data_IF_630666942531
#
_entry.id   IF_630666942531
#
_cell.length_a   1.000
_cell.length_b   1.000
_cell.length_c   1.000
_cell.angle_alpha   90.00
_cell.angle_beta   90.00
_cell.angle_gamma   90.00
#
_symmetry.space_group_name_H-M   'P 1'
#
loop_
_entity.id
_entity.type
_entity.pdbx_description
1 polymer ?
#
# COMPACT_ATOMS: atom_id res chain seq x y z
N UNK A 1 9.97 -3.96 -8.43
CA UNK A 1 8.29 -3.13 -8.31
C UNK A 1 8.67 -2.47 -7.52
N UNK A 2 7.49 -1.03 -7.93
CA UNK A 2 7.10 -0.05 -6.48
C UNK A 2 6.94 -1.01 -5.34
N UNK A 3 6.47 -1.83 -5.15
CA UNK A 3 5.84 -2.57 -4.07
C UNK A 3 6.53 -3.26 -3.45
N UNK A 4 8.06 -3.67 -4.36
CA UNK A 4 9.29 -3.89 -3.14
C UNK A 4 10.51 -3.19 -3.13
N UNK A 5 10.32 -2.10 -3.74
CA UNK A 5 10.88 -0.58 -3.11
C UNK A 5 10.45 -0.16 -1.87
N UNK A 6 10.80 -0.32 -0.61
CA UNK A 6 10.17 0.57 0.58
C UNK A 6 10.06 1.48 0.49
N UNK A 7 8.84 1.96 0.39
CA UNK A 7 8.24 3.31 0.17
C UNK A 7 7.81 3.61 1.56
N UNK A 8 8.50 4.91 2.23
CA UNK A 8 8.82 5.58 3.24
C UNK A 8 7.55 6.55 3.15
N UNK A 9 6.30 6.93 4.14
CA UNK A 9 5.66 7.88 4.31
C UNK A 9 6.71 9.36 4.36
N UNK A 10 6.01 10.22 3.41
CA UNK A 10 6.94 11.30 3.30
C UNK A 10 6.76 12.46 4.27
N UNK A 11 7.39 12.71 5.45
CA UNK A 11 6.99 13.28 6.76
C UNK A 11 7.23 15.13 5.88
N UNK A 12 7.64 15.06 5.34
CA UNK A 12 7.19 16.45 4.29
C UNK A 12 6.80 16.28 2.44
N UNK A 13 5.95 17.25 2.37
CA UNK A 13 5.91 17.27 1.21
C UNK A 13 7.01 17.25 0.03
N UNK A 14 7.02 16.05 -1.08
CA UNK A 14 7.96 15.74 -2.07
C UNK A 14 8.58 17.40 -2.70
N UNK A 15 9.44 18.18 -2.54
CA UNK A 15 9.53 18.77 -3.32
C UNK A 15 9.93 18.84 -4.70
N UNK A 16 10.91 17.48 -5.16
CA UNK A 16 11.61 17.31 -6.05
C UNK A 16 10.78 16.53 -7.13
N UNK A 17 10.22 15.86 -7.97
CA UNK A 17 10.15 15.69 -9.59
C UNK A 17 9.59 14.02 -8.64
N UNK A 18 11.02 13.47 -8.71
CA UNK A 18 11.06 11.82 -8.29
C UNK A 18 10.30 11.70 -6.59
N UNK A 19 10.32 12.69 -5.74
CA UNK A 19 9.30 12.24 -4.33
C UNK A 19 8.22 12.16 -4.78
N UNK A 20 7.43 13.40 -5.68
CA UNK A 20 6.03 13.43 -6.34
C UNK A 20 5.59 11.72 -7.34
N UNK A 21 6.33 11.42 -7.88
CA UNK A 21 5.92 10.43 -8.22
C UNK A 21 5.99 9.30 -7.89
N UNK A 22 7.21 9.20 -6.36
CA UNK A 22 6.60 8.14 -5.45
C UNK A 22 5.29 8.02 -4.94
N UNK A 23 5.04 9.34 -4.35
CA UNK A 23 3.62 9.09 -3.66
C UNK A 23 2.65 9.06 -4.66
N UNK A 24 2.32 9.59 -6.02
CA UNK A 24 1.42 9.48 -6.92
C UNK A 24 1.43 7.47 -7.33
N UNK A 25 2.84 6.97 -7.29
CA UNK A 25 1.96 5.51 -7.60
C UNK A 25 1.75 4.53 -6.30
N UNK A 26 2.16 5.11 -4.88
CA UNK A 26 1.80 4.80 -3.73
C UNK A 26 0.21 4.91 -3.75
N UNK A 27 -0.11 6.71 -4.38
CA UNK A 27 -1.65 6.32 -3.99
C UNK A 27 -2.49 5.30 -5.32
N UNK A 28 -1.44 5.02 -6.50
CA UNK A 28 -2.30 4.58 -7.30
C UNK A 28 -2.13 3.05 -7.31
N UNK A 29 -1.16 2.41 -6.79
CA UNK A 29 -1.26 1.06 -6.27
C UNK A 29 -2.54 0.60 -4.87
N UNK A 30 -2.36 1.30 -3.80
CA UNK A 30 -3.33 1.85 -3.12
C UNK A 30 -4.82 1.62 -3.38
N UNK A 31 -5.02 2.22 -4.27
CA UNK A 31 -6.26 2.61 -4.92
C UNK A 31 -6.66 1.59 -5.71
N UNK A 32 -5.54 0.31 -6.89
CA UNK A 32 -5.78 -0.82 -7.29
C UNK A 32 -6.01 -1.04 -6.33
N UNK A 33 -5.04 -1.97 -5.12
CA UNK A 33 -5.74 -2.77 -4.54
C UNK A 33 -7.00 -2.85 -3.76
N UNK A 34 -7.45 -1.55 -3.39
CA UNK A 34 -8.87 -1.71 -3.01
C UNK A 34 -9.92 -1.85 -3.85
N UNK A 35 -9.91 -1.36 -5.03
CA UNK A 35 -10.82 -1.82 -6.26
C UNK A 35 -10.88 -3.43 -6.44
N UNK A 36 -9.98 -4.05 -6.41
CA UNK A 36 -9.68 -5.79 -6.10
C UNK A 36 -10.16 -6.02 -5.15
N UNK A 37 -10.58 -5.69 -3.45
CA UNK A 37 -11.27 -6.50 -2.79
C UNK A 37 -12.56 -6.82 -2.63
N UNK A 38 -12.80 -8.02 -2.03
CA UNK A 38 -13.75 -7.98 -1.09
C UNK A 38 -14.76 -6.91 0.37
N UNK A 39 -15.28 -6.62 0.68
CA UNK A 39 -15.76 -5.33 1.35
C UNK A 39 -15.28 -6.05 2.84
N UNK A 40 -15.20 -7.25 2.95
CA UNK A 40 -14.70 -7.98 4.34
C UNK A 40 -13.53 -8.06 4.30
N UNK A 41 -12.78 -7.43 3.21
CA UNK A 41 -11.41 -7.40 3.08
C UNK A 41 -11.07 -6.05 3.34
N UNK A 42 -10.99 -5.43 2.31
CA UNK A 42 -11.21 -3.68 2.39
C UNK A 42 -10.95 -3.29 3.49
N UNK A 43 -12.40 -3.43 4.80
CA UNK A 43 -12.52 -3.24 5.83
C UNK A 43 -11.67 -3.63 7.03
N UNK A 44 -10.45 -4.41 6.45
CA UNK A 44 -9.38 -4.95 7.15
C UNK A 44 -7.99 -4.65 6.54
N UNK A 45 -8.01 -3.52 5.45
CA UNK A 45 -7.01 -2.51 4.83
C UNK A 45 -6.74 -1.31 4.91
N UNK A 46 -8.34 -0.93 4.71
CA UNK A 46 -8.39 0.55 4.76
C UNK A 46 -7.95 1.41 5.46
N UNK A 47 -7.47 1.18 6.97
CA UNK A 47 -6.72 1.72 7.69
C UNK A 47 -5.05 1.57 7.71
N UNK A 48 -4.04 0.79 6.65
CA UNK A 48 -3.15 1.30 6.11
C UNK A 48 -2.63 2.44 5.30
N UNK A 49 -1.20 2.91 5.53
CA UNK A 49 -0.69 4.21 5.25
C UNK A 49 0.03 4.16 3.63
N UNK A 50 -0.04 2.70 2.77
CA UNK A 50 0.64 2.87 2.46
C UNK A 50 0.23 1.32 1.48
N UNK A 51 0.50 1.28 0.03
CA UNK A 51 0.09 0.24 -0.07
C UNK A 51 1.27 -1.15 -0.32
N UNK A 52 2.11 -0.82 0.60
CA UNK A 52 3.36 -2.17 0.99
C UNK A 52 2.34 -2.96 1.98
N UNK A 53 1.96 -1.79 3.37
CA UNK A 53 1.30 -2.25 4.39
C UNK A 53 0.17 -3.08 4.01
N UNK A 54 -1.43 -2.64 2.94
CA UNK A 54 -1.87 -3.34 2.51
C UNK A 54 -1.66 -4.44 1.85
N UNK A 55 -0.34 -4.67 0.81
CA UNK A 55 0.28 -6.00 0.33
C UNK A 55 0.38 -6.96 1.64
N UNK A 56 1.11 -6.64 2.66
CA UNK A 56 1.32 -7.46 3.49
C UNK A 56 0.65 -8.17 4.27
N UNK A 57 -0.89 -7.30 4.43
CA UNK A 57 -1.95 -7.74 5.37
C UNK A 57 -2.64 -8.29 4.64
N UNK A 58 -2.88 -8.09 3.38
CA UNK A 58 -3.37 -9.30 2.60
C UNK A 58 -2.58 -10.84 2.34
N UNK A 59 -1.39 -10.69 2.49
CA UNK A 59 -0.30 -11.65 2.19
C UNK A 59 -0.79 -12.54 3.81
N UNK A 60 -0.54 -11.73 5.04
CA UNK A 60 -1.21 -12.63 5.96
C UNK A 60 -2.37 -13.14 6.09
N UNK A 61 -3.59 -12.46 5.52
CA UNK A 61 -5.05 -12.79 5.49
C UNK A 61 -5.35 -14.20 4.67
N UNK A 62 -4.34 -14.23 4.00
CA UNK A 62 -4.62 -15.27 2.79
C UNK A 62 -3.10 -16.70 3.04
N UNK A 63 -2.16 -16.16 3.54
CA UNK A 63 -1.64 -17.70 3.88
C UNK A 63 -1.28 -17.34 5.21
N UNK A 64 -1.48 -17.34 5.50
CA UNK A 64 -2.23 -17.26 7.35
C UNK A 64 -1.00 -16.66 8.25
N UNK A 65 -1.23 -16.93 9.60
CA UNK A 65 -0.12 -16.37 10.63
C UNK A 65 0.41 -17.85 10.51
N UNK A 66 1.84 -17.98 9.73
CA UNK A 66 2.50 -18.83 9.63
C UNK A 66 3.10 -19.07 10.50
N UNK A 67 2.96 -19.47 11.83
CA UNK A 67 3.64 -19.76 13.08
C UNK A 67 3.94 -20.97 13.28
#
# INVERSE_FOLDING_TARGET
>A
DVVDSGYTVPTTPPTNQTGKRVVENNSKAMNAILCGLAEAEFVKVMQCDTAKEMWDKLKTIYEGDNK
#
